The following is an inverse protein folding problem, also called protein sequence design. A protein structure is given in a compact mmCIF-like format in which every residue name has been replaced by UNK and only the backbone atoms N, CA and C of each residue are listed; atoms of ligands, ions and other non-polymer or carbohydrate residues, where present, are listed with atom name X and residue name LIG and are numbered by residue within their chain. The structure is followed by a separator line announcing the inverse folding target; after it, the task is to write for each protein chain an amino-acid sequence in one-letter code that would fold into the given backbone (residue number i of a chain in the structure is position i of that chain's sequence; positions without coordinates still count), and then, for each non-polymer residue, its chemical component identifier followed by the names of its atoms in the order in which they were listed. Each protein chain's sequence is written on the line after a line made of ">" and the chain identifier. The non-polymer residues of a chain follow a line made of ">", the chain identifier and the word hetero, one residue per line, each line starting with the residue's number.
data_IF_054664126482
#
_entry.id   IF_054664126482
#
_cell.length_a   1.000
_cell.length_b   1.000
_cell.length_c   1.000
_cell.angle_alpha   90.00
_cell.angle_beta   90.00
_cell.angle_gamma   90.00
#
_symmetry.space_group_name_H-M   'P 1'
#
loop_
_entity.id
_entity.type
_entity.pdbx_description
1 polymer ?
#
# COMPACT_ATOMS: atom_id res chain seq x y z
N UNK A 1 22.16 -1.94 19.81
CA UNK A 1 22.59 -0.79 19.14
C UNK A 1 21.53 -0.55 17.95
N UNK A 2 20.49 -1.78 17.51
CA UNK A 2 19.71 -1.41 15.91
C UNK A 2 18.91 0.46 16.19
N UNK A 3 18.83 0.76 17.42
CA UNK A 3 17.77 1.56 17.51
C UNK A 3 18.61 3.07 17.36
N UNK A 4 19.93 3.39 17.59
CA UNK A 4 20.39 4.30 17.17
C UNK A 4 21.04 4.60 15.56
N UNK A 5 21.04 3.49 14.67
CA UNK A 5 21.17 3.63 13.72
C UNK A 5 19.89 4.41 13.03
N UNK A 6 18.66 3.80 13.26
CA UNK A 6 17.19 4.23 12.76
C UNK A 6 17.35 5.67 12.66
N UNK A 7 17.64 6.67 14.16
CA UNK A 7 17.49 8.34 14.39
C UNK A 7 18.74 8.43 13.71
N UNK A 8 19.81 7.96 13.11
CA UNK A 8 20.87 8.80 12.52
C UNK A 8 20.24 8.86 10.52
N UNK A 9 19.62 8.05 10.47
CA UNK A 9 19.03 8.23 8.83
C UNK A 9 18.51 9.13 8.80
N UNK A 10 17.45 9.44 10.08
CA UNK A 10 16.21 9.93 9.63
C UNK A 10 16.27 11.56 10.01
N UNK A 11 17.53 11.84 11.17
CA UNK A 11 18.30 13.35 10.66
C UNK A 11 19.40 13.50 9.56
N UNK A 12 19.64 13.02 9.23
CA UNK A 12 20.43 13.15 8.06
C UNK A 12 19.60 13.18 6.68
N UNK A 13 19.13 12.46 6.24
CA UNK A 13 17.91 12.52 5.78
C UNK A 13 16.82 13.34 5.44
N UNK A 14 16.51 14.24 6.47
CA UNK A 14 15.51 15.23 6.77
C UNK A 14 16.24 16.62 6.48
N UNK A 15 17.54 16.52 6.80
CA UNK A 15 18.14 18.06 6.98
C UNK A 15 19.05 18.68 5.42
N UNK A 16 19.52 17.71 4.78
CA UNK A 16 19.95 17.91 3.84
C UNK A 16 19.20 18.66 2.33
N UNK A 17 18.17 18.30 2.26
CA UNK A 17 16.88 19.24 1.19
C UNK A 17 16.55 20.71 1.70
N UNK A 18 16.51 20.81 3.06
CA UNK A 18 16.64 22.00 3.81
C UNK A 18 18.11 23.27 3.44
N UNK A 19 19.05 22.51 3.59
CA UNK A 19 20.27 23.30 3.31
C UNK A 19 19.79 24.02 1.33
N UNK A 20 19.26 23.44 0.41
CA UNK A 20 19.09 23.46 -0.63
C UNK A 20 17.95 24.73 -0.78
N UNK A 21 17.38 24.96 -0.44
CA UNK A 21 16.43 25.53 -0.20
C UNK A 21 16.90 27.49 0.50
N UNK A 22 17.71 27.46 0.86
CA UNK A 22 18.42 28.49 1.20
C UNK A 22 19.18 29.29 0.45
N UNK A 23 19.67 28.51 -0.67
CA UNK A 23 20.33 28.96 -1.77
C UNK A 23 20.34 29.51 -3.04
N UNK A 24 18.85 29.33 -3.06
CA UNK A 24 18.33 29.69 -4.78
C UNK A 24 17.43 31.36 -4.81
N UNK A 25 18.00 32.54 -4.12
CA UNK A 25 17.16 33.48 -4.06
C UNK A 25 18.22 34.32 -4.89
N UNK A 26 18.43 34.29 -6.44
CA UNK A 26 19.18 35.80 -6.69
C UNK A 26 17.93 35.98 -7.84
N UNK A 27 17.99 37.65 -7.34
CA UNK A 27 17.25 38.40 -8.66
C UNK A 27 17.88 38.67 -10.09
N UNK A 28 16.54 38.02 -10.98
CA UNK A 28 17.08 38.45 -12.55
C UNK A 28 17.50 40.16 -12.78
N UNK A 29 18.48 40.42 -13.30
CA UNK A 29 18.79 42.20 -13.41
C UNK A 29 17.79 42.47 -14.51
N UNK A 30 16.90 43.38 -14.90
CA UNK A 30 16.59 44.17 -16.34
C UNK A 30 17.49 44.68 -17.33
N UNK A 31 17.20 43.56 -18.27
CA UNK A 31 18.06 44.55 -19.36
C UNK A 31 16.56 44.87 -20.55
N UNK A 32 16.86 45.85 -20.80
CA UNK A 32 15.84 46.48 -22.08
C UNK A 32 16.08 46.39 -23.44
N UNK A 33 15.13 45.48 -24.07
CA UNK A 33 14.74 46.40 -25.50
C UNK A 33 15.62 45.78 -26.56
N UNK A 34 14.64 44.95 -27.46
CA UNK A 34 14.88 44.89 -29.25
C UNK A 34 13.43 44.69 -29.47
N UNK A 35 13.04 45.77 -29.86
CA UNK A 35 11.82 46.04 -31.26
C UNK A 35 12.28 44.72 -32.21
N UNK A 36 11.27 43.98 -32.91
CA UNK A 36 11.30 43.28 -33.80
C UNK A 36 9.80 43.07 -34.04
N UNK A 37 9.28 43.56 -35.26
CA UNK A 37 7.56 43.55 -35.48
C UNK A 37 8.03 43.18 -36.99
N UNK A 38 7.90 41.74 -37.43
CA UNK A 38 7.46 41.07 -38.74
C UNK A 38 6.46 40.71 -39.02
N UNK A 39 5.51 41.25 -40.23
CA UNK A 39 4.27 40.69 -40.09
C UNK A 39 4.03 39.05 -40.81
N UNK A 40 3.01 38.22 -40.12
CA UNK A 40 2.19 37.41 -40.61
C UNK A 40 2.07 37.77 -41.71
N UNK A 41 1.92 37.07 -42.74
CA UNK A 41 0.70 36.96 -44.04
C UNK A 41 0.63 35.70 -44.58
N UNK A 42 -0.16 34.92 -44.97
CA UNK A 42 -0.52 33.68 -45.39
C UNK A 42 -0.41 34.21 -46.80
N UNK A 43 -0.02 32.37 -47.68
CA UNK A 43 -0.80 31.63 -48.51
C UNK A 43 -0.58 30.29 -48.67
N UNK A 44 -1.11 29.35 -49.09
CA UNK A 44 -1.07 28.24 -49.65
C UNK A 44 -0.54 27.79 -50.84
N UNK A 45 -0.12 26.61 -51.42
CA UNK A 45 -0.61 25.53 -51.13
C UNK A 45 0.50 23.88 -51.06
N UNK A 46 -0.18 22.88 -50.83
CA UNK A 46 0.49 21.29 -50.97
C UNK A 46 0.46 21.23 -52.48
N UNK A 47 1.11 20.35 -53.21
CA UNK A 47 0.80 19.21 -53.99
C UNK A 47 0.64 17.58 -53.45
N UNK A 48 0.03 16.76 -54.05
CA UNK A 48 -0.42 15.50 -53.90
C UNK A 48 0.75 14.77 -54.92
N UNK A 49 0.76 13.03 -54.53
CA UNK A 49 2.01 12.72 -55.05
C UNK A 49 1.23 11.90 -56.86
N UNK A 50 2.51 11.88 -57.45
CA UNK A 50 2.58 11.08 -58.33
C UNK A 50 4.22 10.58 -58.42
N UNK A 51 4.73 8.96 -58.93
CA UNK A 51 4.37 8.01 -59.17
C UNK A 51 4.73 7.67 -60.73
N UNK A 52 5.90 7.49 -61.18
CA UNK A 52 5.95 6.11 -62.22
C UNK A 52 7.53 5.84 -61.77
N UNK A 53 7.25 4.09 -62.33
CA UNK A 53 7.86 3.57 -63.25
C UNK A 53 9.58 4.08 -63.26
N UNK A 54 10.47 2.84 -62.78
CA UNK A 54 11.82 3.00 -63.22
C UNK A 54 12.67 1.76 -63.02
N UNK A 55 12.81 0.63 -64.01
CA UNK A 55 13.87 -0.92 -63.52
C UNK A 55 15.29 -0.30 -62.92
N UNK A 56 15.46 -1.04 -62.54
CA UNK A 56 16.93 -0.56 -61.79
C UNK A 56 18.40 -2.21 -61.04
N UNK A 57 18.45 -3.31 -61.54
CA UNK A 57 18.85 -4.78 -61.18
C UNK A 57 19.94 -4.58 -60.52
N UNK A 58 20.63 -4.35 -59.60
CA UNK A 58 21.96 -4.93 -59.02
C UNK A 58 21.56 -5.75 -57.84
N UNK A 59 22.64 -7.01 -57.90
CA UNK A 59 22.73 -7.92 -57.01
C UNK A 59 23.93 -7.04 -56.09
N UNK A 60 23.70 -7.11 -54.46
CA UNK A 60 25.14 -7.06 -53.92
C UNK A 60 25.77 -8.48 -53.02
N UNK A 61 26.58 -8.70 -53.65
CA UNK A 61 26.87 -10.07 -52.63
C UNK A 61 27.23 -9.53 -51.49
N UNK A 62 27.54 -10.59 -50.12
CA UNK A 62 27.35 -10.82 -48.70
C UNK A 62 29.23 -10.11 -48.45
N UNK A 63 29.77 -9.51 -47.78
CA UNK A 63 31.13 -9.32 -47.58
C UNK A 63 31.84 -10.69 -46.71
N UNK A 64 32.93 -11.49 -46.33
CA UNK A 64 33.29 -12.62 -46.27
C UNK A 64 33.41 -13.14 -44.68
N UNK A 65 33.34 -14.15 -44.31
CA UNK A 65 33.82 -14.50 -42.83
C UNK A 65 35.31 -14.65 -42.78
N UNK A 66 35.92 -14.28 -42.38
CA UNK A 66 36.70 -15.31 -41.40
C UNK A 66 36.24 -16.77 -40.45
N UNK A 67 36.87 -17.29 -39.86
CA UNK A 67 37.72 -18.23 -39.96
C UNK A 67 38.61 -17.77 -38.52
N UNK A 68 39.01 -18.36 -37.77
CA UNK A 68 38.56 -20.01 -37.55
C UNK A 68 39.99 -20.68 -37.17
N UNK A 69 39.97 -21.16 -35.55
CA UNK A 69 40.81 -21.40 -35.26
C UNK A 69 40.50 -22.30 -34.09
N UNK A 70 41.07 -23.32 -33.80
CA UNK A 70 40.95 -24.05 -32.51
C UNK A 70 41.95 -24.96 -32.17
N UNK A 71 41.80 -24.60 -30.73
CA UNK A 71 43.09 -25.35 -29.87
C UNK A 71 42.54 -25.53 -28.48
N UNK A 72 42.67 -27.10 -28.17
CA UNK A 72 42.28 -28.00 -27.00
C UNK A 72 43.51 -28.84 -27.07
N UNK A 73 44.50 -28.46 -26.12
CA UNK A 73 45.55 -30.09 -25.66
C UNK A 73 45.31 -30.03 -24.07
N UNK A 74 44.18 -30.38 -23.72
CA UNK A 74 44.09 -32.27 -23.46
C UNK A 74 44.88 -32.42 -22.18
N UNK A 75 44.52 -33.59 -21.30
CA UNK A 75 44.94 -34.85 -20.59
C UNK A 75 46.38 -34.53 -19.43
N UNK A 76 45.68 -34.86 -18.05
CA UNK A 76 45.97 -35.53 -17.71
C UNK A 76 45.17 -35.92 -16.14
N UNK A 77 44.69 -37.28 -15.95
CA UNK A 77 45.20 -38.33 -16.12
C UNK A 77 46.06 -38.99 -14.63
N UNK A 78 44.97 -39.64 -13.85
CA UNK A 78 45.65 -40.63 -12.44
C UNK A 78 45.88 -40.48 -11.82
N UNK A 79 45.38 -40.56 -10.36
CA UNK A 79 45.54 -42.03 -9.39
C UNK A 79 44.44 -42.00 -8.25
N UNK A 80 44.27 -43.13 -7.62
CA UNK A 80 43.71 -43.17 -6.75
C UNK A 80 44.89 -43.90 -5.66
N UNK A 81 44.50 -44.37 -4.27
CA UNK A 81 43.46 -44.35 -3.45
C UNK A 81 43.61 -43.79 -2.35
N UNK A 82 42.13 -44.24 -1.41
CA UNK A 82 42.23 -43.72 0.21
C UNK A 82 42.07 -42.38 0.81
N UNK A 83 41.16 -43.01 2.16
CA UNK A 83 41.05 -44.05 2.75
C UNK A 83 40.66 -43.73 4.56
N UNK A 84 39.52 -43.83 4.78
CA UNK A 84 39.36 -43.96 6.18
C UNK A 84 37.44 -44.34 6.57
N UNK A 85 38.21 -45.16 7.21
CA UNK A 85 35.60 -45.04 7.13
C UNK A 85 36.10 -45.17 9.41
N UNK A 86 34.48 -44.64 9.99
CA UNK A 86 34.40 -44.73 11.13
C UNK A 86 33.37 -44.67 11.59
N UNK A 87 32.36 -45.08 12.11
CA UNK A 87 30.77 -45.79 12.00
C UNK A 87 30.25 -45.03 13.16
N UNK A 88 28.75 -45.42 13.54
CA UNK A 88 28.07 -44.27 13.53
C UNK A 88 27.42 -44.21 15.13
N UNK A 89 26.78 -42.37 15.11
CA UNK A 89 26.33 -42.34 16.46
C UNK A 89 24.97 -42.10 16.21
N UNK A 90 24.05 -43.56 16.98
CA UNK A 90 22.56 -43.11 17.10
C UNK A 90 22.06 -42.18 17.25
N UNK A 91 20.70 -41.63 17.78
CA UNK A 91 20.08 -40.47 17.99
C UNK A 91 18.65 -40.51 17.71
N UNK A 92 17.70 -41.76 17.62
CA UNK A 92 16.10 -41.25 17.35
C UNK A 92 15.26 -40.94 18.57
N UNK A 93 14.48 -40.03 17.95
CA UNK A 93 13.86 -39.38 18.85
C UNK A 93 12.25 -39.85 18.77
N UNK A 94 11.50 -40.62 19.12
CA UNK A 94 10.21 -40.06 19.13
C UNK A 94 8.96 -38.83 19.30
N UNK A 95 8.01 -38.80 18.71
CA UNK A 95 7.29 -38.06 19.26
C UNK A 95 5.80 -39.06 18.63
N UNK A 96 4.72 -39.31 20.18
CA UNK A 96 3.41 -38.34 19.48
C UNK A 96 3.52 -38.11 21.53
N UNK A 97 2.01 -37.30 21.57
CA UNK A 97 0.95 -36.88 21.05
C UNK A 97 -0.27 -37.32 21.85
N UNK A 98 -0.80 -36.55 21.84
CA UNK A 98 -2.39 -36.49 22.23
C UNK A 98 -2.95 -36.59 23.59
N UNK A 99 -4.22 -35.76 23.90
CA UNK A 99 -4.06 -36.21 25.65
C UNK A 99 -5.09 -34.74 25.56
N UNK A 100 -6.47 -34.91 26.61
CA UNK A 100 -7.52 -33.74 26.96
C UNK A 100 -8.02 -34.02 27.97
N UNK A 101 -8.65 -33.41 28.67
CA UNK A 101 -10.05 -33.43 29.58
C UNK A 101 -9.43 -33.27 30.89
N UNK A 102 -10.41 -33.59 32.29
CA UNK A 102 -11.09 -32.48 32.31
C UNK A 102 -10.71 -31.40 34.01
N UNK A 103 -11.32 -30.73 34.43
CA UNK A 103 -11.69 -30.00 35.69
C UNK A 103 -12.29 -30.63 36.99
N UNK A 104 -11.23 -31.08 37.90
CA UNK A 104 -11.12 -31.56 39.44
C UNK A 104 -10.88 -29.81 40.07
N UNK A 105 -11.73 -29.82 41.47
CA UNK A 105 -12.79 -29.99 41.99
C UNK A 105 -12.33 -30.01 43.86
N UNK A 106 -12.43 -29.04 44.40
CA UNK A 106 -11.86 -28.86 45.61
C UNK A 106 -12.06 -27.62 46.89
N UNK A 107 -13.00 -27.74 47.28
CA UNK A 107 -13.08 -26.67 48.15
C UNK A 107 -13.00 -27.58 50.11
N UNK A 108 -12.43 -26.55 50.78
CA UNK A 108 -11.51 -26.44 51.76
C UNK A 108 -11.72 -25.29 52.54
N UNK A 109 -13.03 -25.08 53.55
CA UNK A 109 -12.53 -24.60 55.32
C UNK A 109 -11.46 -23.56 55.79
N UNK A 110 -12.00 -22.36 56.47
CA UNK A 110 -11.64 -21.32 57.09
C UNK A 110 -11.04 -22.67 58.49
N UNK A 111 -10.78 -21.98 59.62
CA UNK A 111 -11.38 -20.75 60.49
C UNK A 111 -10.59 -19.69 61.15
N UNK A 112 -11.14 -18.79 61.77
CA UNK A 112 -11.27 -18.15 63.06
C UNK A 112 -10.29 -16.39 63.44
N UNK A 113 -10.84 -16.23 64.41
CA UNK A 113 -10.64 -14.82 65.21
C UNK A 113 -11.46 -13.60 64.45
N UNK A 114 -12.24 -13.12 65.35
CA UNK A 114 -12.71 -12.66 66.60
C UNK A 114 -11.59 -11.84 67.57
N UNK A 115 -11.73 -10.57 68.05
CA UNK A 115 -13.50 -10.14 68.58
C UNK A 115 -13.32 -8.45 68.64
N UNK A 116 -13.80 -7.49 69.38
CA UNK A 116 -15.34 -7.70 69.86
C UNK A 116 -15.45 -6.04 70.12
N UNK A 117 -16.87 -6.31 70.12
CA UNK A 117 -17.61 -4.85 70.60
C UNK A 117 -17.81 -4.32 72.47
N UNK A 118 -18.26 -3.60 73.03
CA UNK A 118 -19.49 -2.97 72.98
C UNK A 118 -19.34 -1.21 73.35
N UNK A 119 -20.40 -0.27 72.89
CA UNK A 119 -21.13 0.61 73.84
C UNK A 119 -20.57 2.24 72.95
N UNK A 120 -20.79 3.25 72.88
CA UNK A 120 -22.03 3.30 73.67
C UNK A 120 -22.13 5.29 73.51
N UNK A 121 -22.62 6.38 73.68
CA UNK A 121 -24.63 6.20 73.35
C UNK A 121 -25.00 7.54 73.16
N UNK A 122 -26.90 7.87 73.81
CA UNK A 122 -27.06 9.02 74.04
C UNK A 122 -27.27 10.26 72.61
N UNK A 123 -28.36 10.86 72.36
CA UNK A 123 -29.57 11.98 72.60
C UNK A 123 -28.99 12.95 73.26
N UNK A 124 -29.28 14.20 72.78
CA UNK A 124 -30.63 14.46 71.58
C UNK A 124 -30.58 16.48 71.35
N UNK A 125 -31.48 17.21 71.16
CA UNK A 125 -31.74 17.84 70.03
C UNK A 125 -31.51 19.47 70.05
N UNK A 126 -32.73 19.64 69.33
CA UNK A 126 -32.75 21.44 68.80
C UNK A 126 -31.79 22.22 67.42
N UNK A 127 -32.94 22.83 66.95
CA UNK A 127 -31.71 23.73 65.90
C UNK A 127 -32.76 24.29 64.62
N UNK A 128 -34.02 24.68 64.67
CA UNK A 128 -34.17 25.72 63.54
C UNK A 128 -34.88 25.51 61.93
N UNK A 129 -35.83 25.76 61.38
CA UNK A 129 -36.31 25.31 60.21
C UNK A 129 -36.35 27.03 59.90
N UNK A 130 -36.05 26.48 58.08
CA UNK A 130 -36.13 27.52 56.85
C UNK A 130 -36.03 27.37 56.17
N UNK A 131 -37.05 26.72 55.20
CA UNK A 131 -36.93 26.66 53.64
C UNK A 131 -38.48 27.26 53.12
N UNK A 132 -38.45 28.77 52.18
CA UNK A 132 -38.71 28.31 51.00
C UNK A 132 -37.96 28.99 49.98
N UNK A 133 -36.74 28.05 49.24
CA UNK A 133 -36.14 28.95 47.97
C UNK A 133 -36.14 28.38 46.63
N UNK A 134 -37.23 28.36 46.47
CA UNK A 134 -37.95 27.80 44.76
C UNK A 134 -36.70 27.83 43.82
N UNK A 135 -36.00 26.67 43.80
CA UNK A 135 -34.71 26.55 42.65
C UNK A 135 -35.37 25.28 42.14
N UNK A 136 -35.87 24.44 42.06
CA UNK A 136 -36.08 22.93 41.33
C UNK A 136 -36.17 22.89 39.87
N UNK A 137 -35.68 23.75 39.24
CA UNK A 137 -35.89 23.36 37.53
C UNK A 137 -35.26 22.20 37.39
N UNK A 138 -36.40 21.72 36.61
CA UNK A 138 -36.22 20.29 35.94
C UNK A 138 -36.00 20.27 34.90
N UNK A 139 -34.20 19.70 34.73
CA UNK A 139 -33.82 19.52 34.07
C UNK A 139 -32.83 17.72 33.81
N UNK A 140 -33.75 16.98 33.61
CA UNK A 140 -32.98 15.28 33.20
C UNK A 140 -32.87 15.55 31.84
N UNK A 141 -31.41 15.79 31.35
CA UNK A 141 -30.57 15.88 29.93
C UNK A 141 -29.61 16.09 30.58
N UNK A 142 -29.28 17.24 30.66
CA UNK A 142 -27.45 18.02 30.13
C UNK A 142 -26.33 17.46 30.98
N UNK A 143 -26.46 16.54 31.95
CA UNK A 143 -25.45 15.77 31.98
C UNK A 143 -25.33 14.52 31.37
N UNK A 144 -26.25 13.86 30.74
CA UNK A 144 -25.89 12.68 29.65
C UNK A 144 -25.64 13.34 28.44
N UNK A 145 -26.41 14.36 28.19
CA UNK A 145 -25.96 14.88 26.68
C UNK A 145 -24.70 15.48 26.46
N UNK A 146 -23.97 16.32 27.65
CA UNK A 146 -22.36 16.50 27.72
C UNK A 146 -21.60 15.08 27.55
N UNK A 147 -21.82 13.91 28.19
CA UNK A 147 -21.10 12.71 27.98
C UNK A 147 -20.96 12.31 26.86
N UNK A 148 -22.15 12.39 26.35
CA UNK A 148 -22.26 12.03 24.66
C UNK A 148 -21.39 12.79 23.89
N UNK A 149 -21.27 13.94 23.88
CA UNK A 149 -20.67 15.15 23.21
C UNK A 149 -19.45 14.80 23.28
N UNK A 150 -18.89 14.76 24.63
CA UNK A 150 -17.65 14.10 24.76
C UNK A 150 -16.64 12.46 24.32
N UNK A 151 -17.94 11.99 24.25
CA UNK A 151 -17.65 10.57 23.59
C UNK A 151 -17.54 10.59 21.60
N UNK A 152 -18.00 11.45 21.39
CA UNK A 152 -18.74 11.74 19.87
C UNK A 152 -17.35 13.02 19.78
N UNK A 153 -16.77 13.66 20.42
CA UNK A 153 -15.34 14.22 20.35
C UNK A 153 -14.24 13.54 20.13
N UNK A 154 -13.86 12.56 21.82
CA UNK A 154 -13.03 11.03 20.92
C UNK A 154 -13.06 10.52 20.28
N UNK A 155 -14.17 10.24 19.29
CA UNK A 155 -14.77 9.41 17.99
C UNK A 155 -13.90 10.45 17.25
N UNK A 156 -14.36 11.70 17.07
CA UNK A 156 -13.48 12.59 15.97
C UNK A 156 -11.87 12.70 15.95
N UNK A 157 -11.54 12.57 17.34
CA UNK A 157 -10.05 13.03 17.60
C UNK A 157 -9.25 11.62 16.88
N UNK A 158 -9.97 10.73 17.13
CA UNK A 158 -9.65 9.34 16.55
C UNK A 158 -9.28 9.42 15.14
N UNK A 159 -10.20 9.64 14.71
CA UNK A 159 -10.40 9.83 12.90
C UNK A 159 -9.74 11.08 12.46
N UNK A 160 -9.58 12.04 13.01
CA UNK A 160 -8.44 13.45 12.51
C UNK A 160 -6.61 12.64 12.90
N UNK A 161 -6.12 11.95 13.83
CA UNK A 161 -5.37 11.48 13.87
C UNK A 161 -5.00 10.25 12.99
N UNK A 162 -5.61 9.06 12.58
CA UNK A 162 -6.05 8.21 11.41
C UNK A 162 -5.88 9.20 10.15
N UNK A 163 -6.74 9.86 9.74
CA UNK A 163 -6.57 10.20 8.19
C UNK A 163 -4.87 11.46 8.29
N UNK A 164 -4.09 10.96 8.82
CA UNK A 164 -2.81 11.32 8.46
C UNK A 164 -2.64 11.98 7.00
N UNK A 165 -0.99 13.20 6.79
CA UNK A 165 -1.25 13.54 5.71
C UNK A 165 -0.60 12.91 4.47
N UNK A 166 0.03 11.06 4.53
CA UNK A 166 0.02 10.44 3.97
C UNK A 166 -1.38 10.03 3.03
N UNK A 167 -2.22 9.62 3.85
CA UNK A 167 -3.76 9.42 2.77
C UNK A 167 -3.88 10.38 2.66
N UNK A 168 -4.13 12.06 3.09
CA UNK A 168 -4.55 12.91 2.56
C UNK A 168 -3.88 13.84 1.32
N UNK A 169 -2.77 13.49 1.34
CA UNK A 169 -1.41 13.46 -0.13
C UNK A 169 -1.98 12.18 -0.93
N UNK A 170 -1.76 11.48 -0.98
CA UNK A 170 -2.62 10.35 -2.11
C UNK A 170 -3.74 10.27 -2.58
N UNK A 171 -4.95 10.74 -2.02
CA UNK A 171 -6.36 11.73 -1.87
C UNK A 171 -5.71 12.05 -3.26
N UNK A 172 -5.18 13.41 -2.59
CA UNK A 172 -4.86 14.59 -3.16
C UNK A 172 -4.20 14.32 -4.83
N UNK A 173 -3.20 13.70 -4.79
CA UNK A 173 -2.40 13.23 -6.11
C UNK A 173 -3.74 12.57 -7.18
N UNK A 174 -4.12 11.89 -6.62
CA UNK A 174 -5.53 10.60 -7.20
C UNK A 174 -6.41 11.78 -7.87
N UNK A 175 -6.67 12.76 -7.36
CA UNK A 175 -8.24 13.88 -7.94
C UNK A 175 -7.27 14.74 -8.62
N UNK A 176 -5.53 14.68 -8.71
CA UNK A 176 -5.54 16.11 -9.42
C UNK A 176 -5.50 15.84 -10.81
N UNK A 177 -6.54 16.97 -11.61
CA UNK A 177 -6.75 16.42 -13.29
C UNK A 177 -5.46 17.12 -14.13
N UNK A 178 -4.40 17.23 -13.42
CA UNK A 178 -2.88 18.04 -13.91
C UNK A 178 -1.84 16.52 -13.77
N UNK A 179 -2.24 16.26 -13.24
CA UNK A 179 -0.88 15.31 -12.73
C UNK A 179 -0.75 13.93 -13.71
N UNK A 180 0.74 14.14 -13.91
CA UNK A 180 0.66 13.28 -15.57
C UNK A 180 1.87 12.39 -15.02
N UNK A 181 1.26 11.18 -15.63
CA UNK A 181 2.10 9.92 -15.47
C UNK A 181 2.89 9.62 -16.43
N UNK A 182 3.25 10.68 -16.88
CA UNK A 182 4.51 9.87 -17.75
C UNK A 182 5.37 10.88 -17.12
N UNK A 183 5.46 12.24 -16.91
CA UNK A 183 6.60 12.96 -15.48
C UNK A 183 7.11 11.60 -14.84
N UNK A 184 6.03 11.42 -14.00
CA UNK A 184 6.57 10.15 -12.88
C UNK A 184 7.67 9.20 -13.41
N UNK A 185 7.27 9.06 -14.39
CA UNK A 185 8.64 8.38 -15.45
C UNK A 185 8.52 6.73 -15.24
N UNK A 186 7.36 6.14 -14.40
CA UNK A 186 6.75 4.85 -13.95
C UNK A 186 7.65 3.34 -14.78
N UNK A 187 7.49 3.77 -16.18
CA UNK A 187 7.66 3.28 -16.76
C UNK A 187 7.17 1.26 -17.35
N UNK A 188 5.86 1.62 -16.80
CA UNK A 188 4.99 0.44 -16.68
C UNK A 188 4.09 0.15 -18.25
N UNK A 189 4.12 0.98 -19.21
CA UNK A 189 3.25 1.55 -20.03
C UNK A 189 3.33 0.76 -21.84
N UNK A 190 4.45 0.44 -22.35
CA UNK A 190 5.07 0.27 -23.82
C UNK A 190 4.30 -1.42 -23.50
N UNK A 191 4.67 -1.86 -25.30
CA UNK A 191 3.42 -2.81 -25.15
C UNK A 191 4.20 -4.29 -25.29
N UNK A 192 5.54 -4.34 -24.56
CA UNK A 192 6.44 -5.42 -23.81
C UNK A 192 6.31 -4.72 -22.27
N UNK A 193 6.31 -3.94 -22.00
CA UNK A 193 5.96 -3.98 -20.56
C UNK A 193 4.54 -4.85 -19.77
N UNK A 194 4.16 -4.72 -18.39
CA UNK A 194 3.21 -5.00 -17.88
C UNK A 194 1.59 -4.20 -18.19
N UNK A 195 1.44 -3.26 -18.26
CA UNK A 195 -0.09 -2.89 -18.67
C UNK A 195 -0.09 -2.89 -19.98
N UNK A 196 1.36 -3.15 -21.65
CA UNK A 196 0.76 -4.02 -22.54
C UNK A 196 0.10 -4.87 -22.76
N UNK A 197 0.59 -5.72 -21.25
CA UNK A 197 0.57 -7.29 -21.48
C UNK A 197 -1.26 -7.59 -20.88
N UNK A 198 -1.54 -7.06 -19.48
CA UNK A 198 -2.38 -7.59 -18.82
C UNK A 198 -3.66 -6.77 -19.55
N UNK A 199 -4.93 -7.35 -18.86
CA UNK A 199 -6.37 -6.87 -19.60
C UNK A 199 -7.11 -6.68 -18.32
N UNK A 200 -7.90 -5.41 -18.41
CA UNK A 200 -9.08 -5.18 -17.57
C UNK A 200 -10.19 -5.74 -17.97
N UNK A 201 -11.61 -5.91 -17.56
CA UNK A 201 -13.12 -5.83 -17.58
C UNK A 201 -13.67 -4.48 -17.43
N UNK A 202 -14.17 -4.15 -18.76
CA UNK A 202 -14.24 -2.39 -18.55
C UNK A 202 -15.99 -2.50 -18.22
N UNK A 203 -16.54 -1.19 -17.87
CA UNK A 203 -17.47 -0.65 -17.86
C UNK A 203 -18.76 -1.71 -18.95
N UNK A 204 -18.33 -1.58 -19.83
CA UNK A 204 -19.39 -1.99 -20.80
C UNK A 204 -18.86 -4.09 -21.00
N UNK A 205 -18.77 -4.51 -20.19
CA UNK A 205 -18.15 -5.64 -20.14
C UNK A 205 -16.82 -6.39 -20.56
N UNK A 206 -16.36 -5.41 -21.84
CA UNK A 206 -14.83 -5.93 -22.83
C UNK A 206 -14.13 -6.26 -21.90
N UNK A 207 -12.73 -6.78 -22.52
CA UNK A 207 -11.56 -7.09 -22.36
C UNK A 207 -10.85 -5.86 -23.06
N UNK A 208 -9.78 -5.27 -22.18
CA UNK A 208 -9.28 -4.00 -22.69
C UNK A 208 -8.13 -4.01 -21.53
N UNK A 209 -6.94 -3.85 -22.79
CA UNK A 209 -5.40 -3.38 -22.19
C UNK A 209 -5.08 -2.24 -21.34
N UNK A 210 -4.40 -2.44 -19.99
CA UNK A 210 -4.51 -0.94 -19.38
C UNK A 210 -3.05 -0.18 -20.03
N UNK A 211 -2.57 0.14 -20.98
CA UNK A 211 -2.09 0.84 -21.37
C UNK A 211 -2.86 1.64 -22.45
N UNK A 212 -3.84 1.45 -22.85
CA UNK A 212 -4.61 2.60 -24.16
C UNK A 212 -4.92 3.77 -23.09
N UNK A 213 -5.07 4.70 -23.82
CA UNK A 213 -4.76 6.44 -23.54
C UNK A 213 -6.24 7.17 -23.36
N UNK A 214 -7.09 6.41 -23.49
CA UNK A 214 -8.88 6.96 -22.89
C UNK A 214 -8.87 6.80 -21.51
N UNK A 215 -9.62 7.48 -20.23
CA UNK A 215 -10.00 8.04 -19.55
C UNK A 215 -10.06 6.62 -18.45
N UNK A 216 -10.84 5.41 -18.53
CA UNK A 216 -11.10 4.80 -17.98
C UNK A 216 -9.90 3.95 -17.77
N UNK A 217 -8.75 3.51 -18.92
CA UNK A 217 -7.70 2.83 -18.75
C UNK A 217 -6.34 4.07 -17.86
N UNK A 218 -6.52 5.37 -17.81
CA UNK A 218 -5.57 6.03 -17.30
C UNK A 218 -6.53 5.95 -15.51
N UNK A 219 -7.92 6.08 -15.70
CA UNK A 219 -8.35 5.56 -14.19
C UNK A 219 -7.66 4.32 -14.29
N UNK A 220 -8.21 3.38 -14.60
CA UNK A 220 -7.85 1.79 -14.21
C UNK A 220 -6.02 2.02 -13.69
N UNK A 221 -5.34 2.70 -14.61
CA UNK A 221 -3.95 3.25 -13.75
C UNK A 221 -3.68 3.78 -12.27
N UNK A 222 -4.18 4.91 -12.28
CA UNK A 222 -4.06 5.77 -11.61
C UNK A 222 -4.65 4.93 -9.92
N UNK A 223 -5.56 3.93 -10.22
CA UNK A 223 -5.98 3.33 -9.13
C UNK A 223 -5.42 2.07 -8.60
N UNK A 224 -4.33 1.70 -9.66
CA UNK A 224 -3.16 1.00 -9.35
C UNK A 224 -1.95 1.86 -8.62
N UNK A 225 -1.74 3.07 -8.71
CA UNK A 225 -0.42 4.14 -8.40
C UNK A 225 -1.61 4.04 -6.86
N UNK A 226 -2.41 4.62 -6.85
CA UNK A 226 -2.97 4.92 -5.24
C UNK A 226 -3.13 3.60 -4.49
N UNK A 227 -2.80 2.42 -5.12
CA UNK A 227 -2.78 1.34 -3.97
C UNK A 227 -1.14 1.39 -3.71
N UNK A 228 -0.05 1.81 -3.70
CA UNK A 228 1.12 2.61 -3.61
C UNK A 228 1.25 3.69 -3.18
N UNK A 229 0.41 4.37 -2.86
CA UNK A 229 0.37 5.97 -2.03
C UNK A 229 0.80 6.73 -3.40
N UNK A 230 1.17 6.66 -4.56
CA UNK A 230 1.91 7.19 -5.73
C UNK A 230 3.19 7.44 -5.46
N UNK A 231 4.29 6.26 -4.65
CA UNK A 231 5.31 6.46 -4.11
C UNK A 231 6.14 5.91 -5.38
N UNK A 232 6.89 6.22 -6.08
CA UNK A 232 7.59 5.67 -6.92
C UNK A 232 9.00 4.67 -6.46
N UNK A 233 8.69 4.52 -5.84
CA UNK A 233 9.96 3.28 -5.23
C UNK A 233 9.14 1.82 -4.84
N UNK A 234 7.77 2.25 -4.78
CA UNK A 234 7.18 1.25 -4.13
C UNK A 234 6.26 0.25 -6.00
N UNK A 235 6.06 1.36 -6.52
CA UNK A 235 5.55 1.46 -8.00
C UNK A 235 6.86 0.92 -8.54
N UNK A 236 7.73 1.17 -8.65
CA UNK A 236 8.99 0.52 -9.29
C UNK A 236 9.37 -0.73 -8.42
N UNK A 237 9.39 -1.14 -7.76
CA UNK A 237 9.84 -2.74 -7.49
C UNK A 237 8.62 -3.65 -7.62
N UNK A 238 7.28 -3.57 -7.19
CA UNK A 238 6.11 -4.08 -8.05
C UNK A 238 6.46 -4.20 -9.37
N UNK A 239 6.56 -2.96 -10.35
CA UNK A 239 6.59 -3.12 -11.54
C UNK A 239 7.61 -3.91 -12.16
N UNK A 240 8.73 -3.59 -11.56
CA UNK A 240 9.97 -4.62 -12.61
C UNK A 240 9.68 -6.42 -12.12
N UNK A 241 9.13 -6.48 -11.15
CA UNK A 241 8.72 -7.87 -10.86
C UNK A 241 7.57 -8.66 -11.94
N UNK A 242 6.61 -7.55 -11.77
CA UNK A 242 5.31 -7.99 -12.92
C UNK A 242 6.26 -7.54 -14.67
N UNK A 243 7.09 -6.64 -14.46
CA UNK A 243 7.47 -6.89 -16.27
C UNK A 243 8.06 -8.03 -16.76
N UNK A 244 9.22 -8.69 -15.44
CA UNK A 244 9.68 -10.10 -15.41
C UNK A 244 8.51 -11.19 -16.07
N UNK A 245 7.99 -10.75 -15.22
CA UNK A 245 6.88 -11.84 -14.87
C UNK A 245 5.97 -11.82 -17.03
N UNK A 246 5.87 -10.71 -16.80
CA UNK A 246 5.29 -10.06 -18.76
C UNK A 246 5.85 -10.48 -19.66
N UNK A 247 7.17 -10.52 -19.65
CA UNK A 247 8.17 -10.67 -20.64
C UNK A 247 8.36 -12.51 -21.23
N UNK A 248 7.95 -12.96 -20.22
CA UNK A 248 8.10 -14.59 -20.16
C UNK A 248 6.92 -15.19 -20.59
N UNK A 249 5.58 -14.16 -21.28
CA UNK A 249 4.95 -14.61 -22.12
C UNK A 249 3.32 -15.28 -21.69
N UNK A 250 3.51 -16.03 -20.43
CA UNK A 250 3.07 -17.28 -19.72
C UNK A 250 1.70 -17.24 -19.41
N UNK A 251 1.06 -17.58 -20.01
CA UNK A 251 -0.68 -17.41 -19.59
C UNK A 251 -0.84 -17.31 -18.49
N UNK A 252 -0.61 -18.31 -17.21
CA UNK A 252 -0.67 -18.39 -16.36
C UNK A 252 -0.43 -17.05 -15.54
N UNK A 253 1.06 -16.74 -15.47
CA UNK A 253 1.22 -15.73 -14.90
C UNK A 253 0.18 -14.35 -15.60
N UNK A 254 0.22 -14.00 -16.85
CA UNK A 254 -0.89 -13.61 -17.18
C UNK A 254 -2.23 -13.19 -16.71
N UNK A 255 -2.63 -14.34 -16.20
CA UNK A 255 -3.93 -14.18 -15.73
C UNK A 255 -3.84 -14.01 -14.24
N UNK A 256 -2.59 -14.49 -13.52
CA UNK A 256 -2.91 -14.24 -11.91
C UNK A 256 -1.85 -12.67 -11.49
N UNK A 257 -0.70 -12.12 -12.63
CA UNK A 257 -0.94 -10.56 -12.24
C UNK A 257 -2.79 -9.48 -12.72
N UNK A 258 -2.88 -10.38 -13.65
CA UNK A 258 -4.69 -9.64 -14.03
C UNK A 258 -5.24 -9.73 -13.08
N UNK A 259 -5.56 -10.94 -12.14
CA UNK A 259 -5.88 -11.03 -10.93
C UNK A 259 -5.69 -10.42 -9.45
N UNK A 260 -4.30 -10.22 -9.21
CA UNK A 260 -3.45 -9.49 -8.43
C UNK A 260 -3.95 -7.79 -8.51
N UNK A 261 -3.85 -7.30 -9.70
CA UNK A 261 -3.95 -5.43 -9.82
C UNK A 261 -5.63 -5.42 -9.63
N UNK A 262 -6.51 -6.32 -10.38
CA UNK A 262 -7.57 -6.54 -9.74
C UNK A 262 -8.12 -6.08 -8.45
N UNK A 263 -7.57 -6.78 -7.77
CA UNK A 263 -7.85 -6.86 -6.14
C UNK A 263 -6.84 -5.77 -5.75
N UNK A 264 -5.92 -5.21 -6.42
CA UNK A 264 -5.09 -4.33 -6.00
C UNK A 264 -6.35 -2.79 -6.26
N UNK A 265 -6.27 -2.70 -7.08
CA UNK A 265 -7.07 -1.50 -7.72
C UNK A 265 -9.24 -1.95 -6.64
N UNK A 266 -9.58 -2.76 -6.42
CA UNK A 266 -10.83 -2.95 -5.36
C UNK A 266 -10.31 -2.27 -4.27
N UNK A 267 -8.91 -2.48 -3.60
CA UNK A 267 -9.01 -2.67 -2.26
C UNK A 267 -8.40 -0.98 -2.53
N UNK A 268 -7.48 0.04 -3.23
CA UNK A 268 -7.28 1.33 -3.37
C UNK A 268 -8.94 2.30 -3.97
N UNK A 269 -9.88 1.60 -4.54
CA UNK A 269 -11.34 2.41 -4.69
C UNK A 269 -11.95 2.04 -3.00
N UNK A 270 -11.66 1.21 -2.55
CA UNK A 270 -12.29 1.11 -1.16
C UNK A 270 -11.92 1.53 0.05
N UNK A 271 -10.66 1.54 0.15
CA UNK A 271 -9.64 2.05 1.42
C UNK A 271 -9.68 3.77 1.26
N UNK A 272 -9.09 3.94 0.11
CA UNK A 272 -8.56 5.92 -0.30
C UNK A 272 -10.48 6.32 -0.58
N UNK A 273 -10.81 5.81 -1.55
CA UNK A 273 -11.88 6.66 -2.63
C UNK A 273 -13.16 6.04 -2.14
N UNK A 274 -13.62 5.07 -1.24
CA UNK A 274 -15.09 4.95 -0.52
C UNK A 274 -15.02 5.11 0.92
N UNK A 275 -13.92 5.02 1.89
CA UNK A 275 -13.76 5.09 3.39
C UNK A 275 -12.92 6.41 3.60
N UNK A 276 -11.60 6.19 3.29
CA UNK A 276 -11.32 7.70 3.53
C UNK A 276 -11.18 9.12 2.92
N UNK A 277 -11.73 9.42 1.19
CA UNK A 277 -12.09 10.71 1.39
C UNK A 277 -13.36 11.17 1.12
N UNK A 278 -14.66 10.47 1.29
CA UNK A 278 -15.42 10.60 2.19
C UNK A 278 -15.21 11.40 3.43
N UNK A 279 -14.93 10.50 4.16
CA UNK A 279 -14.32 11.00 5.65
C UNK A 279 -13.75 12.24 5.99
N UNK A 280 -12.91 12.06 5.22
CA UNK A 280 -12.06 13.31 5.08
C UNK A 280 -13.00 14.98 4.89
N UNK A 281 -13.84 14.85 3.59
CA UNK A 281 -14.97 15.46 3.07
C UNK A 281 -15.69 15.90 3.84
N UNK A 282 -15.84 15.20 5.31
CA UNK A 282 -16.90 15.71 5.73
C UNK A 282 -16.85 15.76 7.45
N UNK A 283 -15.08 15.57 7.82
CA UNK A 283 -14.69 15.85 8.91
C UNK A 283 -15.22 17.05 10.04
N UNK A 284 -15.94 17.95 9.50
CA UNK A 284 -16.50 19.08 10.42
C UNK A 284 -17.85 18.81 10.65
N UNK A 285 -18.13 17.29 9.99
CA UNK A 285 -19.78 17.42 10.07
C UNK A 285 -19.98 16.21 10.76
N UNK A 286 -18.84 15.59 11.24
CA UNK A 286 -18.89 14.17 12.14
C UNK A 286 -19.81 14.32 13.45
N UNK A 287 -20.31 15.60 14.06
CA UNK A 287 -20.71 15.73 15.06
C UNK A 287 -22.24 15.89 15.10
N UNK A 288 -22.50 15.72 13.35
CA UNK A 288 -24.26 15.38 13.41
C UNK A 288 -24.78 14.48 13.18
N UNK A 289 -23.52 13.36 12.79
CA UNK A 289 -23.89 11.85 13.65
C UNK A 289 -24.42 11.40 15.29
N UNK A 290 -25.33 10.19 15.29
CA UNK A 290 -25.69 10.34 16.73
C UNK A 290 -24.28 9.20 17.20
N UNK A 291 -24.63 8.79 18.63
CA UNK A 291 -22.68 8.19 19.27
C UNK A 291 -23.09 6.96 18.44
N UNK A 292 -24.05 6.34 18.27
CA UNK A 292 -24.04 4.78 18.13
C UNK A 292 -23.56 4.57 16.61
N UNK A 293 -23.85 5.70 15.39
CA UNK A 293 -23.22 6.10 14.46
C UNK A 293 -22.02 5.94 14.18
N UNK A 294 -21.24 6.84 15.44
CA UNK A 294 -19.75 7.25 15.34
C UNK A 294 -19.28 6.32 16.11
N UNK A 295 -19.43 5.15 16.82
CA UNK A 295 -19.16 4.55 17.48
C UNK A 295 -18.76 2.85 16.87
N UNK A 296 -20.36 2.78 15.43
CA UNK A 296 -19.86 2.21 14.78
C UNK A 296 -18.89 2.14 13.97
N UNK A 297 -19.24 3.86 12.81
CA UNK A 297 -17.84 4.03 11.85
C UNK A 297 -16.76 4.16 12.82
N UNK A 298 -16.46 4.03 13.89
CA UNK A 298 -14.86 3.97 14.61
C UNK A 298 -14.60 2.48 14.57
N UNK A 299 -15.66 1.53 14.77
CA UNK A 299 -15.41 0.29 14.56
C UNK A 299 -14.63 -0.42 13.41
N UNK A 300 -15.82 0.01 11.79
CA UNK A 300 -15.43 0.00 10.88
C UNK A 300 -14.15 0.77 10.42
N UNK A 301 -13.84 1.52 10.66
CA UNK A 301 -13.03 2.53 10.18
C UNK A 301 -11.88 1.69 11.09
N UNK A 302 -11.45 1.12 12.23
CA UNK A 302 -10.98 0.65 13.09
C UNK A 302 -10.43 -0.72 11.99
N UNK A 303 -11.04 -1.50 11.96
CA UNK A 303 -10.77 -3.04 10.69
C UNK A 303 -10.30 -2.44 9.64
N UNK A 304 -10.39 -1.77 9.07
CA UNK A 304 -9.90 -0.95 7.81
C UNK A 304 -8.77 -0.46 7.36
N UNK A 305 -8.40 0.38 8.96
CA UNK A 305 -7.37 0.88 9.20
C UNK A 305 -6.28 -0.55 9.25
N UNK A 306 -6.61 -0.96 10.00
CA UNK A 306 -5.96 -2.49 10.60
C UNK A 306 -5.72 -3.05 9.82
N UNK A 307 -6.48 -3.59 8.84
CA UNK A 307 -6.10 -4.44 7.93
C UNK A 307 -5.12 -3.60 6.53
N UNK A 308 -5.46 -2.13 6.51
CA UNK A 308 -4.52 -1.15 5.87
C UNK A 308 -2.90 -1.18 5.94
N UNK A 309 -2.62 -1.60 7.19
CA UNK A 309 -1.24 -1.94 8.01
C UNK A 309 -0.89 -2.78 7.46
N UNK A 310 -1.57 -4.13 8.11
CA UNK A 310 -0.95 -5.26 7.60
C UNK A 310 -1.18 -5.51 5.77
N UNK A 311 -1.71 -4.79 5.24
CA UNK A 311 -0.91 -4.94 3.76
C UNK A 311 0.06 -3.35 3.16
N UNK A 312 0.04 -2.85 3.90
CA UNK A 312 1.21 -1.99 4.17
C UNK A 312 2.62 -2.42 4.49
N UNK A 313 2.15 -3.45 5.07
CA UNK A 313 3.82 -4.05 6.18
C UNK A 313 4.21 -4.70 4.74
N UNK A 314 3.08 -6.42 5.27
CA UNK A 314 3.29 -7.36 4.35
C UNK A 314 3.63 -7.84 3.35
N UNK A 315 2.79 -6.73 2.39
CA UNK A 315 2.90 -6.45 0.86
C UNK A 315 3.92 -5.31 0.72
N UNK A 316 3.39 -4.47 0.72
CA UNK A 316 3.84 -3.14 -0.27
C UNK A 316 5.48 -2.76 0.45
N UNK A 317 5.74 -3.00 1.69
CA UNK A 317 7.00 -2.54 2.46
C UNK A 317 7.90 -3.85 2.19
N UNK A 318 7.01 -4.94 2.30
CA UNK A 318 7.71 -6.44 1.91
C UNK A 318 8.12 -6.58 0.65
N UNK A 319 7.69 -6.15 -0.65
CA UNK A 319 7.99 -6.37 -1.70
C UNK A 319 8.96 -5.05 -2.04
N UNK A 320 9.06 -3.58 -1.59
CA UNK A 320 9.75 -2.70 -1.67
C UNK A 320 11.01 -3.42 -1.07
N UNK A 321 11.54 -3.49 0.23
CA UNK A 321 12.40 -4.06 0.81
C UNK A 321 13.21 -5.06 0.32
N UNK A 322 12.45 -6.17 0.36
CA UNK A 322 12.99 -7.48 -0.14
C UNK A 322 13.54 -7.45 -2.29
N UNK A 323 13.12 -6.68 -2.49
CA UNK A 323 13.51 -5.90 -3.83
C UNK A 323 14.74 -4.92 -3.89
N UNK A 324 14.65 -4.25 -3.36
CA UNK A 324 16.00 -3.00 -2.67
C UNK A 324 17.14 -3.62 -2.28
N UNK A 325 16.88 -5.00 -1.19
CA UNK A 325 17.86 -5.85 -0.57
C UNK A 325 18.20 -7.00 -1.16
N UNK A 326 17.82 -6.77 -2.05
CA UNK A 326 18.04 -8.22 -3.46
C UNK A 326 18.18 -9.30 -2.95
N UNK A 327 17.18 -9.97 -2.09
CA UNK A 327 16.71 -10.93 -1.68
C UNK A 327 17.31 -12.20 -2.61
N UNK A 328 17.46 -13.20 -2.03
CA UNK A 328 17.69 -14.89 -2.45
C UNK A 328 16.48 -15.03 -2.48
N UNK A 329 16.01 -15.92 -3.69
CA UNK A 329 14.58 -16.42 -3.95
C UNK A 329 14.80 -17.85 -4.77
N UNK A 330 13.81 -18.62 -4.36
CA UNK A 330 13.78 -19.97 -5.21
C UNK A 330 14.83 -21.16 -4.81
N UNK A 331 14.83 -22.49 -5.71
CA UNK A 331 15.54 -23.37 -4.61
C UNK A 331 16.87 -22.96 -5.20
N UNK A 332 17.05 -22.33 -6.35
CA UNK A 332 18.52 -21.80 -6.62
C UNK A 332 19.20 -21.04 -6.27
N UNK A 333 18.32 -19.78 -5.60
CA UNK A 333 19.06 -19.02 -4.57
C UNK A 333 19.45 -17.91 -5.73
N UNK A 334 18.44 -17.88 -6.62
CA UNK A 334 18.57 -16.59 -7.63
C UNK A 334 18.04 -14.92 -6.60
N UNK A 335 18.92 -14.15 -6.87
CA UNK A 335 18.63 -12.14 -6.67
C UNK A 335 17.21 -11.68 -7.49
N UNK A 336 16.64 -11.63 -6.16
CA UNK A 336 15.15 -10.82 -6.91
C UNK A 336 15.48 -9.83 -8.34
N UNK A 337 16.46 -9.10 -7.76
CA UNK A 337 16.65 -7.92 -9.18
C UNK A 337 17.40 -8.43 -10.29
N UNK A 338 18.22 -9.57 -9.81
CA UNK A 338 19.60 -9.71 -10.87
C UNK A 338 18.80 -11.00 -11.49
N UNK A 339 19.18 -11.77 -11.29
CA UNK A 339 19.03 -13.54 -12.14
C UNK A 339 18.10 -14.07 -11.87
N UNK A 340 17.34 -13.90 -11.01
CA UNK A 340 15.29 -14.29 -10.20
C UNK A 340 14.54 -14.74 -11.89
N UNK A 341 14.48 -15.80 -11.95
CA UNK A 341 14.04 -16.45 -12.96
C UNK A 341 12.30 -15.70 -13.09
N UNK A 342 11.15 -15.85 -13.90
CA UNK A 342 10.14 -15.44 -14.14
C UNK A 342 9.04 -16.41 -13.11
N UNK A 343 9.31 -17.32 -13.29
CA UNK A 343 8.73 -18.46 -12.15
C UNK A 343 8.94 -18.50 -10.60
N UNK A 344 9.94 -18.05 -10.80
CA UNK A 344 10.30 -17.67 -9.41
C UNK A 344 9.84 -16.35 -8.16
N UNK A 345 9.49 -15.47 -9.50
CA UNK A 345 9.50 -13.98 -9.45
C UNK A 345 7.36 -14.50 -9.17
N UNK A 346 7.01 -15.34 -10.30
CA UNK A 346 5.37 -15.40 -9.80
C UNK A 346 5.39 -16.38 -8.25
N UNK A 347 5.81 -17.57 -7.85
CA UNK A 347 6.09 -17.88 -6.70
C UNK A 347 6.26 -16.82 -5.37
N UNK A 348 7.21 -15.78 -5.87
CA UNK A 348 7.11 -15.13 -4.89
C UNK A 348 6.25 -13.88 -4.43
N UNK A 349 5.34 -13.35 -5.62
CA UNK A 349 4.66 -12.29 -5.47
C UNK A 349 3.24 -13.41 -5.17
N UNK A 350 3.24 -14.51 -5.35
CA UNK A 350 2.04 -14.92 -5.49
C UNK A 350 1.55 -15.03 -3.94
N UNK A 351 2.87 -15.73 -3.45
CA UNK A 351 3.50 -16.19 -1.96
C UNK A 351 2.86 -14.83 -1.44
N UNK A 352 3.18 -13.60 -1.55
CA UNK A 352 2.84 -12.31 -0.87
C UNK A 352 1.69 -11.91 -0.98
N UNK A 353 1.21 -11.77 -2.28
CA UNK A 353 -0.15 -11.81 -2.25
C UNK A 353 -1.50 -12.52 -1.52
N UNK A 354 -1.17 -14.00 -1.48
CA UNK A 354 -1.95 -15.18 -1.20
C UNK A 354 -2.34 -14.65 0.75
N UNK A 355 -0.68 -14.40 1.25
CA UNK A 355 -0.06 -14.07 2.36
C UNK A 355 -0.94 -12.43 2.82
N UNK A 356 -1.67 -12.32 2.30
CA UNK A 356 -2.52 -10.70 2.57
C UNK A 356 -4.13 -10.57 2.23
N UNK A 357 -4.21 -11.65 1.20
CA UNK A 357 -5.62 -11.78 0.27
C UNK A 357 -6.77 -11.36 1.29
N UNK A 358 -6.59 -11.96 2.25
CA UNK A 358 -8.05 -11.78 3.44
C UNK A 358 -7.91 -10.30 3.77
N UNK A 359 -7.41 -9.27 4.27
CA UNK A 359 -6.64 -8.07 4.46
C UNK A 359 -7.81 -7.22 3.39
N UNK A 360 -6.83 -7.67 2.35
CA UNK A 360 -7.80 -7.20 0.82
C UNK A 360 -9.08 -7.46 0.81
N UNK A 361 -9.74 -8.40 1.29
CA UNK A 361 -11.12 -8.96 1.15
C UNK A 361 -11.90 -7.80 2.50
N UNK A 362 -11.33 -7.77 2.93
CA UNK A 362 -12.17 -6.93 4.53
C UNK A 362 -12.02 -5.77 4.26
N UNK A 363 -10.75 -4.94 3.63
CA UNK A 363 -11.02 -3.47 3.39
C UNK A 363 -12.11 -3.42 2.45
N UNK A 364 -12.15 -4.28 1.57
CA UNK A 364 -12.77 -4.35 0.03
C UNK A 364 -15.20 -4.25 0.93
N UNK A 365 -14.76 -5.25 1.48
CA UNK A 365 -16.16 -5.89 2.42
C UNK A 365 -16.58 -4.61 3.23
N UNK A 366 -15.89 -3.98 4.34
CA UNK A 366 -16.04 -2.76 5.21
C UNK A 366 -16.63 -1.29 4.62
N UNK A 367 -15.33 -1.17 3.34
CA UNK A 367 -15.39 0.18 2.93
C UNK A 367 -16.98 0.83 2.74
N UNK A 368 -17.73 -0.22 1.62
CA UNK A 368 -19.25 0.81 1.69
C UNK A 368 -19.90 1.08 2.97
N UNK A 369 -20.06 0.36 3.96
CA UNK A 369 -20.57 0.19 5.37
C UNK A 369 -20.44 1.90 5.62
N UNK A 370 -18.55 2.22 5.83
CA UNK A 370 -18.50 3.48 6.02
C UNK A 370 -19.13 5.03 5.14
N UNK A 371 -19.32 4.23 3.91
CA UNK A 371 -19.79 5.21 3.24
C UNK A 371 -21.32 5.24 3.23
N UNK A 372 -21.69 4.51 3.88
CA UNK A 372 -23.07 3.98 3.99
C UNK A 372 -23.66 5.00 5.27
N UNK A 373 -22.90 5.07 6.28
CA UNK A 373 -23.03 5.66 7.83
C UNK A 373 -22.59 7.60 7.42
N UNK A 374 -21.85 7.65 6.72
CA UNK A 374 -21.22 8.76 6.26
C UNK A 374 -22.02 10.00 5.18
N UNK A 375 -23.47 8.85 4.59
CA UNK A 375 -24.57 9.52 3.67
C UNK A 375 -25.22 10.03 4.54
N UNK A 376 -25.56 10.20 5.98
CA UNK A 376 -26.61 10.38 6.91
C UNK A 376 -26.58 12.31 7.42
N UNK A 377 -25.26 11.78 6.80
CA UNK A 377 -24.73 13.81 6.98
C UNK A 377 -24.42 14.55 5.53
N UNK A 378 -25.06 15.64 5.11
CA UNK A 378 -24.92 16.15 4.19
C UNK A 378 -23.06 16.49 3.48
#
# INVERSE_FOLDING_TARGET
>A
MKYKIFIIFILTGLLLPLLALVSCNSEPEKTEGVKLGAKLNANTPTPKPGGLTGGGLRKLDPPPKPGGGATDPGNSAGNHPGGGATDPGSGAGNHPGGGATDPGGGATTGPSGGATSPGGGATDPNGGATDPGSGAGNHPGGGADQQDEAEKQDIIDYFTKLMHQGIKKSISIHNDTTWSEVGESYNLQTSAQFFGVIQYTDAKKQKKLYNTQDDESKTARREMYLAFEYLLPYIEAFGALANKMAAAQNVQMKTELTNMVKKIRQYARAFYLTACNPLIKKQDKLMELDLSDLQTLKAKVGAINTEYKNINFLFINSIYNDYYNNIEIGTAKHTLQDNATAEEIQAYLNGKFTSVESEFNTVIKEAPDVAGILNKIQ
#
